data_IF_502985941597
#
_entry.id   IF_502985941597
#
_cell.length_a   1.000
_cell.length_b   1.000
_cell.length_c   1.000
_cell.angle_alpha   90.00
_cell.angle_beta   90.00
_cell.angle_gamma   90.00
#
_symmetry.space_group_name_H-M   'P 1'
#
loop_
_entity.id
_entity.type
_entity.pdbx_description
1 polymer ?
#
# COMPACT_ATOMS: atom_id res chain seq x y z
N UNK A 1 71.62 28.69 -60.10
CA UNK A 1 71.31 28.01 -59.09
C UNK A 1 70.44 29.25 -58.28
N UNK A 2 69.52 29.39 -59.14
CA UNK A 2 67.86 29.99 -57.96
C UNK A 2 66.88 29.29 -58.06
N UNK A 3 66.34 27.86 -58.12
CA UNK A 3 65.17 26.93 -58.03
C UNK A 3 65.03 25.95 -56.58
N UNK A 4 66.32 26.26 -56.15
CA UNK A 4 66.55 25.74 -54.42
C UNK A 4 65.79 26.46 -53.45
N UNK A 5 66.27 27.78 -53.39
CA UNK A 5 65.47 28.73 -52.29
C UNK A 5 63.67 28.84 -52.23
N UNK A 6 63.50 28.80 -53.36
CA UNK A 6 61.46 28.67 -53.25
C UNK A 6 61.23 27.42 -52.74
N UNK A 7 61.34 26.46 -53.03
CA UNK A 7 60.98 25.07 -52.42
C UNK A 7 61.35 25.15 -50.61
N UNK A 8 62.14 25.70 -50.23
CA UNK A 8 62.27 25.91 -48.62
C UNK A 8 61.51 26.63 -47.84
N UNK A 9 60.59 28.21 -49.02
CA UNK A 9 60.12 29.00 -48.32
C UNK A 9 58.42 28.03 -48.35
N UNK A 10 58.02 27.16 -49.88
CA UNK A 10 56.71 26.62 -50.12
C UNK A 10 56.40 25.12 -48.63
N UNK A 11 57.42 24.76 -48.67
CA UNK A 11 58.02 23.44 -47.48
C UNK A 11 57.40 24.20 -45.98
N UNK A 12 58.05 25.02 -45.77
CA UNK A 12 57.87 25.84 -44.57
C UNK A 12 56.75 26.38 -44.11
N UNK A 13 56.19 26.82 -45.59
CA UNK A 13 54.77 27.43 -45.41
C UNK A 13 53.35 26.31 -45.14
N UNK A 14 53.59 25.23 -46.20
CA UNK A 14 52.57 23.92 -45.87
C UNK A 14 52.67 23.30 -44.43
N UNK A 15 54.27 23.21 -43.83
CA UNK A 15 54.56 22.51 -42.78
C UNK A 15 53.69 23.73 -41.75
N UNK A 16 53.70 24.69 -41.89
CA UNK A 16 53.24 25.81 -40.70
C UNK A 16 52.00 26.07 -40.76
N UNK A 17 51.00 25.61 -41.77
CA UNK A 17 49.71 25.77 -42.02
C UNK A 17 49.23 23.96 -41.52
N UNK A 18 50.09 23.06 -41.69
CA UNK A 18 49.36 21.60 -41.28
C UNK A 18 49.48 21.41 -39.66
N UNK A 19 50.93 22.36 -39.02
CA UNK A 19 50.71 22.18 -37.64
C UNK A 19 49.75 23.08 -37.21
N UNK A 20 49.23 24.46 -37.76
CA UNK A 20 48.29 25.10 -37.01
C UNK A 20 47.09 24.31 -37.33
N UNK A 21 46.54 23.64 -38.57
CA UNK A 21 45.28 22.55 -38.66
C UNK A 21 45.28 21.44 -37.99
N UNK A 22 46.87 20.76 -37.20
CA UNK A 22 47.12 20.22 -35.86
C UNK A 22 46.59 20.48 -34.55
N UNK A 23 47.03 21.97 -34.40
CA UNK A 23 46.43 22.27 -33.27
C UNK A 23 44.90 22.79 -32.73
N UNK A 24 44.67 23.28 -34.14
CA UNK A 24 43.01 23.23 -34.12
C UNK A 24 41.98 22.00 -34.20
N UNK A 25 42.85 20.73 -34.29
CA UNK A 25 42.06 19.52 -35.12
C UNK A 25 42.30 18.38 -32.88
N UNK A 26 43.44 19.49 -32.00
CA UNK A 26 43.94 18.36 -31.19
C UNK A 26 42.97 19.44 -29.85
N UNK A 27 42.30 19.34 -29.37
CA UNK A 27 41.34 19.67 -27.85
C UNK A 27 40.23 20.32 -27.98
N UNK A 28 39.45 20.48 -28.02
CA UNK A 28 37.78 20.56 -27.89
C UNK A 28 37.26 19.31 -27.74
N UNK A 29 38.11 18.49 -27.06
CA UNK A 29 37.09 17.76 -25.83
C UNK A 29 36.63 18.49 -25.46
N UNK A 30 35.50 18.97 -25.29
CA UNK A 30 34.37 19.51 -24.38
C UNK A 30 34.36 18.36 -23.82
N UNK A 31 34.88 17.62 -22.41
CA UNK A 31 34.41 17.14 -21.35
C UNK A 31 33.27 17.51 -21.26
N UNK A 32 31.71 16.94 -21.22
CA UNK A 32 30.57 17.58 -21.30
C UNK A 32 30.33 17.63 -19.63
N UNK A 33 30.74 18.88 -18.73
CA UNK A 33 29.95 18.64 -18.13
C UNK A 33 28.49 18.68 -17.65
N UNK A 34 28.39 17.28 -16.97
CA UNK A 34 26.42 16.90 -16.41
C UNK A 34 26.27 19.11 -16.47
N UNK A 35 24.94 18.77 -17.25
CA UNK A 35 24.58 20.08 -17.07
C UNK A 35 24.45 20.55 -15.63
N UNK A 36 23.61 21.54 -15.14
CA UNK A 36 23.85 22.01 -13.36
C UNK A 36 22.78 21.33 -12.99
N UNK A 37 21.71 21.09 -13.74
CA UNK A 37 20.44 20.71 -12.92
C UNK A 37 20.40 19.00 -12.78
N UNK A 38 21.42 18.36 -13.72
CA UNK A 38 21.43 16.63 -13.88
C UNK A 38 22.19 16.55 -12.85
N UNK A 39 23.49 17.35 -11.81
CA UNK A 39 24.26 17.08 -11.22
C UNK A 39 23.02 17.22 -9.75
N UNK A 40 22.28 17.80 -9.49
CA UNK A 40 21.49 18.11 -8.53
C UNK A 40 20.00 17.02 -8.68
N UNK A 41 19.38 16.97 -10.11
CA UNK A 41 18.80 15.93 -10.25
C UNK A 41 19.28 14.31 -9.52
N UNK A 42 20.58 14.28 -10.08
CA UNK A 42 21.31 12.43 -9.52
C UNK A 42 21.78 12.32 -7.87
N UNK A 43 21.89 13.66 -7.49
CA UNK A 43 22.27 13.99 -6.04
C UNK A 43 20.80 13.73 -5.85
N UNK A 44 20.05 14.27 -6.05
CA UNK A 44 18.24 13.99 -4.83
C UNK A 44 17.99 12.69 -5.62
N UNK A 45 17.95 12.17 -6.30
CA UNK A 45 17.58 10.42 -6.67
C UNK A 45 18.05 9.79 -5.50
N UNK A 46 19.50 10.19 -5.73
CA UNK A 46 20.57 9.17 -4.77
C UNK A 46 19.95 9.21 -3.20
N UNK A 47 19.83 10.68 -2.78
CA UNK A 47 19.08 11.25 -0.98
C UNK A 47 17.71 10.35 -1.15
N UNK A 48 16.79 10.79 -2.05
CA UNK A 48 15.85 9.52 -2.03
C UNK A 48 15.76 8.37 -2.07
N UNK A 49 16.50 7.36 -2.57
CA UNK A 49 16.59 6.00 -2.52
C UNK A 49 17.34 5.72 -0.64
N UNK A 50 18.23 6.85 -0.31
CA UNK A 50 18.77 6.76 1.40
C UNK A 50 17.46 6.87 2.23
N UNK A 51 16.76 7.50 1.63
CA UNK A 51 15.45 8.38 2.79
C UNK A 51 15.65 10.02 3.32
N UNK A 52 15.94 10.41 2.77
CA UNK A 52 17.12 11.62 2.97
C UNK A 52 15.72 13.01 1.81
N UNK A 53 14.85 12.95 2.61
CA UNK A 53 13.41 13.51 1.88
C UNK A 53 13.57 15.05 1.93
N UNK A 54 14.11 15.19 2.72
CA UNK A 54 14.22 17.19 2.90
C UNK A 54 15.49 17.85 1.50
N UNK A 55 16.27 16.81 2.15
CA UNK A 55 17.80 16.96 0.87
C UNK A 55 17.32 16.10 -0.31
N UNK A 56 16.44 15.63 -1.11
CA UNK A 56 16.22 15.46 -1.96
C UNK A 56 15.05 16.65 -2.84
N UNK A 57 14.12 17.00 -2.09
CA UNK A 57 13.27 18.40 -2.33
C UNK A 57 14.21 19.20 -2.59
N UNK A 58 15.35 19.39 -1.98
CA UNK A 58 15.71 21.03 -2.02
C UNK A 58 17.00 20.45 -3.22
N UNK A 59 17.38 19.41 -3.92
CA UNK A 59 18.61 18.88 -4.78
C UNK A 59 17.38 19.28 -6.32
N UNK A 60 16.26 18.52 -6.26
CA UNK A 60 15.43 18.77 -7.13
C UNK A 60 15.14 19.79 -7.38
N UNK A 61 14.87 20.45 -6.54
CA UNK A 61 14.48 22.06 -6.56
C UNK A 61 15.35 23.13 -7.03
N UNK A 62 16.83 22.49 -6.73
CA UNK A 62 17.93 23.06 -7.51
C UNK A 62 18.11 22.82 -9.00
N UNK A 63 17.93 21.63 -9.21
CA UNK A 63 17.51 21.19 -10.49
C UNK A 63 16.59 21.71 -11.44
N UNK A 64 15.41 21.94 -11.04
CA UNK A 64 14.28 22.87 -11.42
C UNK A 64 15.55 24.25 -11.53
N UNK A 65 15.53 24.80 -10.54
CA UNK A 65 16.24 26.20 -11.12
C UNK A 65 17.03 26.88 -11.85
N UNK A 66 18.19 24.95 -11.98
CA UNK A 66 18.87 25.17 -12.83
C UNK A 66 18.29 25.28 -14.36
N UNK A 67 17.61 24.34 -15.03
CA UNK A 67 16.85 24.10 -15.95
C UNK A 67 15.29 23.47 -15.54
N UNK A 68 13.98 24.73 -15.90
CA UNK A 68 13.05 25.03 -15.43
C UNK A 68 12.66 23.81 -16.92
N UNK A 69 13.30 23.52 -17.93
CA UNK A 69 12.36 22.49 -18.77
C UNK A 69 12.97 21.05 -18.88
N UNK A 70 13.01 20.46 -17.35
CA UNK A 70 13.38 19.12 -17.22
C UNK A 70 12.27 18.38 -16.44
N UNK A 71 11.62 17.81 -17.21
CA UNK A 71 10.11 17.27 -16.93
C UNK A 71 10.76 16.18 -15.74
N UNK A 72 11.65 15.31 -15.87
CA UNK A 72 12.57 14.29 -15.10
C UNK A 72 12.35 15.21 -13.46
N UNK A 73 13.19 16.34 -13.50
CA UNK A 73 13.06 17.21 -12.10
C UNK A 73 12.33 17.05 -11.66
N UNK A 74 10.69 17.47 -12.20
CA UNK A 74 9.92 17.74 -11.53
C UNK A 74 9.29 16.77 -11.25
N UNK A 75 8.85 15.23 -11.89
CA UNK A 75 8.54 13.92 -11.78
C UNK A 75 9.36 13.20 -10.17
N UNK A 76 10.55 13.81 -10.07
CA UNK A 76 11.25 13.18 -9.62
C UNK A 76 11.28 13.77 -7.74
N UNK A 77 10.96 15.15 -7.90
CA UNK A 77 10.21 16.02 -6.50
C UNK A 77 9.09 15.49 -6.11
N UNK A 78 8.09 15.19 -7.07
CA UNK A 78 6.77 15.18 -6.99
C UNK A 78 6.71 13.77 -5.85
N UNK A 79 7.81 12.54 -6.67
CA UNK A 79 8.27 11.40 -5.96
C UNK A 79 8.25 11.97 -4.42
N UNK A 80 9.09 12.42 -4.36
CA UNK A 80 10.13 13.01 -3.15
C UNK A 80 8.85 13.31 -2.14
N UNK A 81 7.99 14.15 -2.31
CA UNK A 81 6.67 14.66 -1.88
C UNK A 81 5.03 13.68 -1.56
N UNK A 82 5.72 12.47 -2.78
CA UNK A 82 4.61 11.32 -2.08
C UNK A 82 4.82 10.33 -1.16
N UNK A 83 5.98 10.26 -0.95
CA UNK A 83 7.12 9.30 -0.05
C UNK A 83 7.44 10.44 1.30
N UNK A 84 6.97 11.52 1.24
CA UNK A 84 7.70 12.12 2.43
C UNK A 84 6.74 11.23 4.09
N UNK A 85 7.61 11.04 4.58
CA UNK A 85 6.81 10.93 5.94
C UNK A 85 6.24 11.95 6.63
N UNK A 86 4.89 10.99 6.87
CA UNK A 86 3.75 11.77 7.60
C UNK A 86 2.54 12.24 6.52
N UNK A 87 1.08 11.91 7.09
CA UNK A 87 0.33 12.35 6.07
C UNK A 87 0.19 14.01 6.71
N UNK A 88 0.46 14.90 5.91
CA UNK A 88 0.14 15.99 5.24
C UNK A 88 -0.25 16.11 3.78
N UNK A 89 -2.15 16.07 4.03
CA UNK A 89 -2.40 16.67 2.38
C UNK A 89 -1.75 17.43 1.64
N UNK A 90 -1.10 19.03 2.48
CA UNK A 90 0.04 19.60 1.60
C UNK A 90 0.77 18.89 0.23
N UNK A 91 1.96 18.13 0.95
CA UNK A 91 2.69 17.28 0.41
C UNK A 91 2.31 16.28 -1.12
N UNK A 92 0.83 15.99 -0.56
CA UNK A 92 0.07 15.20 -1.63
C UNK A 92 -0.46 16.15 -2.73
N UNK A 93 -0.80 17.63 -2.53
CA UNK A 93 -0.92 18.35 -3.52
C UNK A 93 0.19 18.84 -4.28
N UNK A 94 1.79 18.99 -3.15
CA UNK A 94 2.66 19.68 -4.27
C UNK A 94 2.81 18.66 -5.22
N UNK A 95 3.04 16.81 -4.80
CA UNK A 95 3.28 15.99 -5.67
C UNK A 95 2.66 16.28 -6.79
N UNK A 96 0.73 15.89 -6.56
CA UNK A 96 0.13 16.09 -8.01
C UNK A 96 0.71 17.59 -8.53
N UNK A 97 1.05 18.70 -8.53
CA UNK A 97 1.54 19.56 -8.83
C UNK A 97 2.51 19.86 -9.61
N UNK A 98 3.48 18.64 -9.52
CA UNK A 98 4.78 18.45 -10.15
C UNK A 98 4.70 17.55 -11.31
N UNK A 99 4.11 16.27 -10.83
CA UNK A 99 4.00 15.21 -11.80
C UNK A 99 3.05 16.01 -13.02
N UNK A 100 1.86 16.67 -12.63
CA UNK A 100 1.37 17.87 -13.55
C UNK A 100 1.90 18.45 -14.90
N UNK A 101 3.15 19.00 -13.84
CA UNK A 101 4.14 20.24 -14.72
C UNK A 101 5.46 19.06 -15.27
N UNK A 102 5.45 18.12 -14.93
CA UNK A 102 6.27 16.99 -15.66
C UNK A 102 5.73 16.86 -16.79
N UNK A 103 4.41 15.97 -17.07
CA UNK A 103 3.56 15.89 -17.93
C UNK A 103 3.01 17.36 -19.17
N UNK A 104 3.31 18.24 -18.55
CA UNK A 104 3.09 19.51 -19.69
C UNK A 104 4.43 20.08 -20.06
N UNK A 105 5.24 19.24 -19.89
CA UNK A 105 7.14 18.95 -20.13
C UNK A 105 7.10 18.12 -21.41
N UNK A 106 6.69 16.78 -20.85
CA UNK A 106 6.54 15.58 -21.60
C UNK A 106 5.63 14.98 -21.21
N UNK A 107 4.77 14.85 -22.20
CA UNK A 107 3.54 13.88 -22.05
C UNK A 107 3.40 12.73 -21.93
N UNK A 108 5.25 11.92 -22.21
CA UNK A 108 5.27 10.56 -22.61
C UNK A 108 6.33 10.15 -21.19
N UNK A 109 5.91 11.21 -20.41
CA UNK A 109 6.84 11.05 -19.07
C UNK A 109 6.45 10.09 -17.74
N UNK A 110 6.85 8.09 -17.78
CA UNK A 110 6.31 7.04 -17.28
C UNK A 110 5.96 7.84 -15.55
N UNK A 111 7.51 8.10 -15.46
CA UNK A 111 7.41 8.33 -13.94
C UNK A 111 6.11 8.80 -13.38
N UNK A 112 5.79 10.39 -14.34
CA UNK A 112 5.15 11.22 -13.62
C UNK A 112 3.52 10.51 -13.73
N UNK A 113 3.17 9.77 -14.85
CA UNK A 113 2.17 9.00 -15.18
C UNK A 113 1.91 8.24 -13.84
N UNK A 114 3.10 7.47 -13.23
CA UNK A 114 2.90 6.63 -12.33
C UNK A 114 2.52 7.29 -10.73
N UNK A 115 3.18 8.31 -10.63
CA UNK A 115 3.62 9.24 -9.68
C UNK A 115 1.73 9.80 -9.20
N UNK A 116 0.97 9.72 -10.48
CA UNK A 116 -0.44 10.31 -10.75
C UNK A 116 -1.07 9.13 -10.47
N UNK A 117 -1.13 7.99 -11.00
CA UNK A 117 -1.64 6.57 -10.51
C UNK A 117 -2.11 6.33 -9.18
N UNK A 118 -0.38 6.65 -8.60
CA UNK A 118 -0.06 6.36 -7.24
C UNK A 118 -0.97 7.38 -5.88
N UNK A 119 -1.01 8.68 -6.40
CA UNK A 119 -2.10 9.53 -5.83
C UNK A 119 -3.41 9.06 -6.00
N UNK A 120 -3.75 8.62 -6.75
CA UNK A 120 -5.44 7.66 -6.70
C UNK A 120 -4.88 6.43 -5.69
N UNK A 121 -4.37 6.26 -6.08
CA UNK A 121 -4.64 4.84 -5.18
C UNK A 121 -4.12 5.24 -3.79
N UNK A 122 -3.52 5.88 -2.96
CA UNK A 122 -3.72 6.70 -1.78
C UNK A 122 -4.57 7.51 -1.43
N UNK A 123 -5.71 7.75 -2.35
CA UNK A 123 -6.80 8.50 -2.39
C UNK A 123 -8.05 7.80 -2.00
N UNK A 124 -7.77 6.51 -2.24
CA UNK A 124 -8.49 5.02 -2.27
C UNK A 124 -9.48 5.10 -3.45
N UNK A 125 -9.13 6.01 -5.08
CA UNK A 125 -9.77 5.99 -5.87
C UNK A 125 -9.00 5.24 -7.09
N UNK A 126 -9.06 4.09 -7.07
CA UNK A 126 -8.96 2.86 -7.70
C UNK A 126 -9.23 2.84 -9.43
N UNK A 127 -10.45 3.84 -9.15
CA UNK A 127 -11.12 3.82 -10.66
C UNK A 127 -10.05 4.90 -11.34
N UNK A 128 -10.11 5.83 -10.69
CA UNK A 128 -9.27 6.92 -10.87
C UNK A 128 -7.97 6.96 -11.19
N UNK A 129 -7.42 5.80 -10.60
CA UNK A 129 -5.96 5.35 -10.75
C UNK A 129 -5.85 4.36 -12.67
N UNK A 130 -7.25 3.77 -12.79
CA UNK A 130 -7.27 2.96 -14.32
C UNK A 130 -7.24 4.17 -15.64
N UNK A 131 -7.92 4.96 -15.58
CA UNK A 131 -8.69 6.11 -16.22
C UNK A 131 -7.13 7.11 -16.36
N UNK A 132 -5.90 6.78 -15.30
CA UNK A 132 -5.34 7.92 -15.37
C UNK A 132 -4.30 6.79 -15.92
N UNK A 133 -3.86 5.53 -15.88
CA UNK A 133 -3.17 4.34 -16.55
C UNK A 133 -3.75 4.70 -18.28
N UNK A 134 -4.73 4.93 -17.97
CA UNK A 134 -5.43 4.70 -19.91
C UNK A 134 -5.04 5.76 -20.38
N UNK A 135 -5.23 6.80 -19.78
CA UNK A 135 -4.68 7.59 -20.90
C UNK A 135 -2.85 7.87 -20.94
N UNK A 136 -2.46 7.04 -19.98
CA UNK A 136 -0.76 7.50 -19.85
C UNK A 136 -0.39 6.25 -20.97
N UNK A 137 -1.21 5.26 -21.24
CA UNK A 137 -0.85 4.10 -22.36
C UNK A 137 -1.23 5.23 -23.88
N UNK A 138 -1.98 5.84 -23.56
CA UNK A 138 -2.18 6.65 -25.36
C UNK A 138 -0.99 7.80 -25.32
N UNK A 139 -0.78 8.45 -24.09
CA UNK A 139 0.37 9.60 -24.51
C UNK A 139 1.75 8.74 -24.54
N UNK A 140 1.77 7.84 -23.98
CA UNK A 140 3.23 7.11 -23.94
C UNK A 140 3.65 5.77 -25.17
N UNK A 141 3.11 5.69 -25.95
CA UNK A 141 2.96 4.69 -26.61
C UNK A 141 2.78 3.37 -26.66
N UNK A 142 2.13 2.66 -25.83
CA UNK A 142 1.86 1.34 -24.67
C UNK A 142 3.07 1.19 -24.09
N UNK A 143 3.81 2.06 -23.25
CA UNK A 143 4.84 1.81 -22.17
C UNK A 143 4.17 0.57 -21.68
N UNK A 144 5.39 -0.20 -21.24
CA UNK A 144 5.05 -1.95 -20.58
C UNK A 144 4.88 -2.21 -18.99
N UNK A 145 5.54 -0.90 -18.43
CA UNK A 145 5.09 -0.50 -17.11
C UNK A 145 3.56 -0.38 -16.70
N UNK A 146 3.35 0.24 -17.58
CA UNK A 146 1.81 1.26 -17.58
C UNK A 146 1.15 0.14 -17.88
N UNK A 147 0.97 -0.81 -18.69
CA UNK A 147 0.00 -1.63 -18.94
C UNK A 147 0.36 -2.84 -18.46
N UNK A 148 1.93 -3.40 -17.59
CA UNK A 148 1.75 -3.75 -16.40
C UNK A 148 0.78 -3.43 -15.15
N UNK A 149 1.05 -2.57 -14.41
CA UNK A 149 0.37 -1.50 -13.67
C UNK A 149 -1.04 -1.76 -13.99
N UNK A 150 -1.61 -1.67 -14.29
CA UNK A 150 -3.19 -1.28 -15.26
C UNK A 150 -3.67 -2.86 -15.53
N UNK A 151 -2.92 -3.78 -15.71
CA UNK A 151 -3.68 -4.68 -15.81
C UNK A 151 -3.90 -5.80 -14.04
N UNK A 152 -2.70 -5.10 -13.23
CA UNK A 152 -2.35 -5.80 -12.09
C UNK A 152 -4.04 -4.92 -11.36
N UNK A 153 -3.90 -4.09 -11.44
CA UNK A 153 -5.70 -3.24 -10.50
C UNK A 153 -6.30 -3.83 -11.51
N UNK A 154 -6.45 -3.61 -13.02
CA UNK A 154 -7.87 -4.08 -13.56
C UNK A 154 -8.47 -5.87 -13.23
N UNK A 155 -7.35 -6.38 -12.88
CA UNK A 155 -7.29 -7.78 -12.33
C UNK A 155 -7.60 -7.62 -10.78
N UNK A 156 -6.96 -6.85 -9.96
CA UNK A 156 -8.16 -6.93 -8.18
C UNK A 156 -9.78 -6.45 -8.53
N UNK A 157 -9.72 -5.28 -9.67
CA UNK A 157 -10.68 -4.55 -9.55
C UNK A 157 -12.24 -6.21 -10.26
N UNK A 158 -11.56 -6.26 -11.44
CA UNK A 158 -12.44 -7.86 -11.46
C UNK A 158 -12.46 -8.84 -10.19
N UNK A 159 -11.52 -9.32 -9.46
CA UNK A 159 -11.37 -10.14 -8.68
C UNK A 159 -12.38 -9.82 -7.92
N UNK A 160 -12.74 -8.54 -7.16
CA UNK A 160 -13.66 -7.79 -5.96
C UNK A 160 -14.85 -7.88 -6.59
N UNK A 161 -15.03 -7.69 -8.34
CA UNK A 161 -16.40 -7.38 -8.47
C UNK A 161 -17.00 -9.16 -8.22
N UNK A 162 -16.19 -10.17 -8.95
CA UNK A 162 -16.56 -11.47 -8.71
C UNK A 162 -16.70 -12.40 -7.53
N UNK A 163 -15.88 -11.37 -6.45
CA UNK A 163 -16.47 -11.88 -5.24
C UNK A 163 -17.23 -11.08 -4.84
N UNK A 164 -18.19 -10.03 -4.44
CA UNK A 164 -18.85 -9.40 -4.36
C UNK A 164 -20.55 -10.12 -4.91
N UNK A 165 -20.61 -10.28 -6.15
CA UNK A 165 -21.09 -11.35 -6.90
C UNK A 165 -21.85 -12.41 -6.86
N UNK A 166 -20.45 -13.52 -5.72
CA UNK A 166 -20.49 -14.83 -5.15
C UNK A 166 -20.82 -14.35 -4.24
N UNK A 167 -20.54 -13.68 -3.05
CA UNK A 167 -20.95 -13.42 -1.62
C UNK A 167 -22.62 -13.00 -1.84
N UNK A 168 -23.04 -12.39 -2.62
CA UNK A 168 -24.58 -12.06 -2.82
C UNK A 168 -25.52 -13.36 -3.35
N UNK A 169 -24.75 -14.14 -4.21
CA UNK A 169 -25.57 -15.32 -4.79
C UNK A 169 -25.73 -16.04 -3.22
N UNK A 170 -24.04 -16.58 -2.70
CA UNK A 170 -24.10 -17.28 -1.41
C UNK A 170 -25.32 -16.99 -0.32
N UNK A 171 -25.32 -15.74 0.07
CA UNK A 171 -26.50 -15.35 0.84
C UNK A 171 -27.91 -15.57 -0.03
N UNK A 172 -28.01 -15.21 -1.14
CA UNK A 172 -29.60 -15.51 -1.58
C UNK A 172 -29.76 -16.60 -1.49
N UNK A 173 -28.90 -18.07 -1.96
CA UNK A 173 -28.92 -19.53 -1.93
C UNK A 173 -28.93 -20.01 -0.20
N UNK A 174 -28.88 -18.73 0.64
CA UNK A 174 -28.39 -18.90 1.93
C UNK A 174 -27.56 -20.47 2.30
N UNK A 175 -26.49 -20.23 1.10
CA UNK A 175 -25.06 -21.34 1.24
C UNK A 175 -24.25 -21.45 2.73
N UNK A 176 -24.47 -20.45 3.71
CA UNK A 176 -24.38 -20.50 4.90
C UNK A 176 -24.81 -21.56 5.87
N UNK A 177 -26.00 -22.08 5.68
CA UNK A 177 -27.02 -23.49 5.81
C UNK A 177 -25.93 -24.40 6.20
N UNK A 178 -25.11 -25.13 5.23
CA UNK A 178 -24.28 -25.92 5.04
C UNK A 178 -23.25 -25.79 6.69
N UNK A 179 -23.14 -24.87 6.88
CA UNK A 179 -22.39 -25.15 7.90
C UNK A 179 -22.69 -24.56 9.44
N UNK A 180 -24.04 -24.81 9.33
CA UNK A 180 -24.98 -24.57 10.64
C UNK A 180 -24.83 -26.03 11.76
N UNK A 181 -23.88 -27.48 11.32
CA UNK A 181 -24.05 -28.15 12.17
C UNK A 181 -21.91 -27.75 13.13
N UNK A 182 -21.57 -26.44 12.91
CA UNK A 182 -20.87 -25.99 13.67
C UNK A 182 -21.24 -24.79 14.72
N UNK A 183 -22.36 -23.97 14.12
CA UNK A 183 -23.48 -23.48 15.47
C UNK A 183 -23.62 -24.05 16.27
N UNK A 184 -23.45 -24.20 17.76
CA UNK A 184 -23.46 -24.96 18.74
C UNK A 184 -24.32 -23.82 19.36
N UNK A 185 -24.47 -22.62 19.27
CA UNK A 185 -25.15 -21.38 20.18
C UNK A 185 -25.49 -20.58 19.28
N UNK A 186 -27.39 -20.35 19.44
CA UNK A 186 -27.93 -19.70 18.49
C UNK A 186 -27.93 -19.55 16.87
N UNK A 187 -28.28 -18.86 16.03
CA UNK A 187 -28.15 -19.17 14.58
C UNK A 187 -28.20 -18.15 13.93
N UNK A 188 -27.09 -18.17 12.79
CA UNK A 188 -26.65 -16.54 12.19
C UNK A 188 -27.78 -15.73 11.84
N UNK A 189 -27.85 -14.82 12.14
CA UNK A 189 -29.19 -14.19 11.95
C UNK A 189 -28.71 -12.39 11.21
N UNK A 190 -27.64 -11.85 11.01
CA UNK A 190 -27.06 -10.76 10.08
C UNK A 190 -25.51 -11.00 9.71
N UNK A 191 -25.14 -10.50 8.44
CA UNK A 191 -24.07 -10.13 8.25
C UNK A 191 -23.61 -8.60 7.97
N UNK A 192 -22.02 -8.51 7.21
CA UNK A 192 -21.48 -7.45 6.88
C UNK A 192 -20.54 -7.71 6.11
N UNK A 193 -19.93 -7.39 5.18
CA UNK A 193 -18.30 -7.03 4.88
C UNK A 193 -17.89 -6.34 5.34
N UNK A 194 -16.28 -7.08 5.71
CA UNK A 194 -14.90 -6.33 6.12
C UNK A 194 -14.07 -6.85 5.09
N UNK A 195 -12.89 -5.73 5.48
CA UNK A 195 -11.73 -6.38 5.03
C UNK A 195 -10.65 -6.54 5.95
N UNK A 196 -10.10 -7.94 5.63
CA UNK A 196 -9.13 -8.54 6.81
C UNK A 196 -8.08 -9.11 6.01
N UNK A 197 -7.46 -8.75 5.23
CA UNK A 197 -6.11 -9.25 4.71
C UNK A 197 -5.36 -7.89 4.16
N UNK A 198 -5.59 -6.59 3.74
CA UNK A 198 -5.19 -5.75 3.08
C UNK A 198 -5.12 -6.13 1.69
N UNK A 199 -6.25 -7.10 1.23
CA UNK A 199 -6.57 -7.47 -0.47
C UNK A 199 -7.47 -6.60 -1.38
N UNK A 200 -7.72 -5.21 -0.30
CA UNK A 200 -8.81 -4.93 -1.02
C UNK A 200 -10.06 -5.24 -1.53
N UNK A 201 -10.35 -7.04 -0.70
CA UNK A 201 -11.71 -7.35 -1.16
C UNK A 201 -12.22 -7.39 0.01
N UNK A 202 -13.77 -7.05 0.37
CA UNK A 202 -14.04 -7.41 1.69
C UNK A 202 -14.46 -8.74 1.71
N UNK A 203 -14.06 -9.83 2.97
CA UNK A 203 -14.52 -10.67 3.17
C UNK A 203 -15.97 -10.70 3.78
N UNK A 204 -16.80 -11.84 3.65
CA UNK A 204 -17.89 -11.56 4.28
C UNK A 204 -18.40 -12.42 5.27
N UNK A 205 -18.59 -11.29 6.65
CA UNK A 205 -18.75 -12.01 8.05
C UNK A 205 -20.29 -12.21 8.17
N UNK A 206 -20.89 -13.54 8.75
CA UNK A 206 -21.94 -14.35 9.33
C UNK A 206 -22.14 -14.02 10.89
N UNK A 207 -23.21 -13.76 11.72
CA UNK A 207 -22.84 -13.19 13.32
C UNK A 207 -24.53 -14.21 13.72
N UNK A 208 -24.63 -14.26 14.64
CA UNK A 208 -25.40 -14.78 15.41
C UNK A 208 -25.44 -14.71 16.73
N UNK A 209 -26.16 -14.21 17.67
CA UNK A 209 -26.26 -13.90 19.06
C UNK A 209 -27.26 -12.83 19.76
N UNK A 210 -27.94 -12.96 20.75
CA UNK A 210 -28.28 -12.08 21.41
C UNK A 210 -29.37 -12.34 22.49
N UNK A 211 -29.77 -13.25 22.59
CA UNK A 211 -30.77 -13.91 23.40
C UNK A 211 -30.20 -14.20 24.89
N UNK A 212 -28.98 -14.91 24.66
CA UNK A 212 -28.18 -15.56 25.79
C UNK A 212 -26.85 -14.18 26.32
N UNK A 213 -26.67 -13.59 25.75
CA UNK A 213 -25.25 -12.19 25.43
C UNK A 213 -24.70 -12.88 25.08
N UNK A 214 -24.34 -14.47 24.38
CA UNK A 214 -23.26 -14.19 23.39
C UNK A 214 -22.99 -14.31 22.23
N UNK A 215 -22.44 -13.68 21.13
CA UNK A 215 -22.03 -14.47 19.88
C UNK A 215 -21.21 -14.80 19.46
N UNK A 216 -21.15 -15.71 17.73
CA UNK A 216 -20.82 -16.27 17.21
C UNK A 216 -20.58 -15.72 16.11
N UNK A 217 -19.34 -16.19 15.14
CA UNK A 217 -19.51 -15.42 13.95
C UNK A 217 -18.76 -16.81 12.78
N UNK A 218 -18.72 -16.31 11.60
CA UNK A 218 -18.11 -17.31 11.02
C UNK A 218 -17.47 -16.26 9.79
N UNK A 219 -16.12 -16.10 9.03
CA UNK A 219 -15.96 -15.77 8.20
C UNK A 219 -15.95 -16.31 6.82
N UNK A 220 -15.91 -15.74 5.76
CA UNK A 220 -16.42 -16.35 4.71
C UNK A 220 -15.58 -15.93 3.43
N UNK A 221 -14.55 -16.32 2.79
CA UNK A 221 -13.87 -15.67 1.83
C UNK A 221 -14.32 -15.83 0.22
N UNK A 222 -14.05 -15.25 -1.06
CA UNK A 222 -13.91 -15.58 -2.26
C UNK A 222 -13.08 -16.77 -2.53
N UNK A 223 -12.56 -17.59 -2.81
CA UNK A 223 -11.89 -18.69 -3.88
C UNK A 223 -11.35 -18.07 -5.15
N UNK A 224 -10.75 -17.42 -5.59
CA UNK A 224 -10.48 -17.32 -7.11
C UNK A 224 -10.14 -18.05 -8.41
N UNK A 225 -9.49 -19.35 -7.36
CA UNK A 225 -9.21 -20.80 -7.67
C UNK A 225 -10.52 -21.25 -8.27
N UNK A 226 -10.88 -21.63 -7.30
CA UNK A 226 -12.30 -22.48 -7.40
C UNK A 226 -13.60 -21.56 -8.29
N UNK A 227 -13.58 -20.39 -7.87
CA UNK A 227 -14.74 -19.77 -8.30
C UNK A 227 -15.62 -19.84 -7.16
N UNK A 228 -15.37 -20.16 -5.79
CA UNK A 228 -16.30 -20.63 -4.97
C UNK A 228 -16.30 -19.61 -3.60
N UNK A 229 -17.49 -19.78 -3.17
CA UNK A 229 -17.56 -19.29 -1.29
C UNK A 229 -17.23 -19.66 -0.79
N UNK A 230 -16.01 -20.00 0.18
CA UNK A 230 -15.52 -21.28 1.13
C UNK A 230 -15.46 -20.37 2.71
N UNK A 231 -15.46 -21.26 3.61
CA UNK A 231 -15.31 -20.73 4.94
C UNK A 231 -13.77 -20.63 5.47
N UNK A 232 -13.61 -19.10 6.09
CA UNK A 232 -12.19 -19.65 6.58
C UNK A 232 -12.00 -20.38 7.78
N UNK A 233 -10.87 -21.16 8.51
CA UNK A 233 -10.24 -21.60 9.44
C UNK A 233 -10.34 -20.79 10.50
N UNK A 234 -10.76 -20.97 11.56
CA UNK A 234 -10.26 -20.07 12.57
C UNK A 234 -9.29 -20.76 13.90
N UNK A 235 -8.64 -20.26 13.62
CA UNK A 235 -7.22 -20.93 14.48
C UNK A 235 -7.44 -20.35 15.98
N UNK A 236 -6.92 -21.43 16.93
CA UNK A 236 -7.16 -21.33 18.32
C UNK A 236 -8.32 -21.39 18.63
N UNK A 237 -9.66 -21.73 17.59
CA UNK A 237 -11.05 -22.00 18.53
C UNK A 237 -11.18 -22.43 19.86
N UNK A 238 -11.77 -21.86 20.46
CA UNK A 238 -11.99 -21.96 21.94
C UNK A 238 -13.04 -23.20 22.03
N UNK A 239 -13.83 -23.86 21.08
CA UNK A 239 -15.01 -24.80 21.47
C UNK A 239 -14.19 -25.98 20.81
N UNK A 240 -13.01 -25.90 20.05
CA UNK A 240 -12.82 -27.09 18.96
C UNK A 240 -13.63 -26.79 17.53
N UNK A 241 -14.18 -25.68 17.32
CA UNK A 241 -15.05 -25.76 15.90
C UNK A 241 -14.32 -25.08 15.10
N UNK A 242 -13.71 -25.65 13.58
CA UNK A 242 -13.07 -25.02 12.46
C UNK A 242 -13.67 -24.03 12.21
N UNK A 243 -14.52 -23.96 11.42
CA UNK A 243 -15.00 -22.43 11.39
C UNK A 243 -16.47 -21.65 11.90
N UNK A 244 -16.70 -21.52 13.03
CA UNK A 244 -17.76 -20.97 13.62
C UNK A 244 -16.81 -20.63 14.89
N UNK A 245 -16.71 -19.33 14.66
CA UNK A 245 -16.04 -18.67 16.26
C UNK A 245 -17.42 -19.05 17.57
N UNK A 246 -16.84 -19.06 18.57
CA UNK A 246 -18.42 -19.16 19.69
C UNK A 246 -18.07 -18.59 21.04
N UNK A 247 -18.86 -18.13 21.49
CA UNK A 247 -18.93 -17.70 22.73
C UNK A 247 -18.48 -16.25 22.85
N UNK A 248 -18.40 -15.44 22.29
CA UNK A 248 -17.72 -13.96 22.28
C UNK A 248 -18.90 -12.92 22.92
N UNK A 249 -18.36 -12.11 23.48
CA UNK A 249 -19.26 -10.84 24.23
C UNK A 249 -19.15 -9.82 23.08
N UNK A 250 -18.62 -9.72 22.78
CA UNK A 250 -18.67 -8.70 21.26
C UNK A 250 -18.50 -9.08 20.14
N UNK A 251 -18.51 -8.36 18.70
CA UNK A 251 -17.24 -8.40 17.95
C UNK A 251 -17.44 -7.24 17.29
N UNK A 252 -16.23 -6.30 16.77
CA UNK A 252 -15.73 -4.78 16.73
C UNK A 252 -15.03 -5.32 15.11
N UNK A 253 -15.02 -4.51 14.84
CA UNK A 253 -13.32 -4.09 13.15
C UNK A 253 -12.23 -3.39 14.31
N UNK A 254 -11.26 -3.34 14.11
CA UNK A 254 -10.36 -2.34 13.90
C UNK A 254 -9.74 -2.23 11.83
N UNK A 255 -10.11 -0.61 11.35
CA UNK A 255 -9.95 -0.68 10.43
C UNK A 255 -7.78 -0.48 10.35
N UNK A 256 -7.60 0.26 11.36
CA UNK A 256 -6.03 0.59 11.64
C UNK A 256 -5.15 -0.86 11.19
N UNK A 257 -5.97 -2.38 11.85
CA UNK A 257 -5.26 -3.73 11.86
C UNK A 257 -5.81 -4.40 10.77
N UNK A 258 -7.36 -3.67 10.14
CA UNK A 258 -7.96 -5.05 9.18
C UNK A 258 -8.43 -6.26 9.62
N UNK A 259 -9.10 -5.83 10.98
CA UNK A 259 -9.21 -6.98 12.22
C UNK A 259 -10.41 -7.23 12.63
N UNK A 260 -10.96 -8.28 13.48
CA UNK A 260 -11.89 -8.79 14.14
C UNK A 260 -11.15 -8.26 15.09
N UNK A 261 -12.23 -8.10 16.13
CA UNK A 261 -11.93 -7.60 17.37
C UNK A 261 -12.92 -7.89 18.04
N UNK A 262 -12.43 -9.04 18.77
CA UNK A 262 -13.52 -9.83 19.51
C UNK A 262 -13.63 -10.19 20.93
N UNK A 263 -13.98 -10.04 22.07
CA UNK A 263 -14.05 -10.34 23.01
C UNK A 263 -14.21 -12.10 24.06
N UNK A 264 -13.23 -12.82 24.63
CA UNK A 264 -13.51 -13.81 24.40
C UNK A 264 -14.03 -14.24 26.42
N UNK A 265 -15.03 -15.24 26.49
CA UNK A 265 -15.51 -15.09 27.38
C UNK A 265 -15.00 -16.17 28.51
N UNK A 266 -13.90 -17.14 27.95
CA UNK A 266 -13.54 -18.76 28.75
C UNK A 266 -12.31 -18.15 29.04
N UNK A 267 -12.24 -17.68 30.32
CA UNK A 267 -11.02 -17.87 31.47
C UNK A 267 -11.80 -17.97 32.16
N UNK A 268 -11.30 -19.11 33.25
CA UNK A 268 -12.07 -19.38 34.80
C UNK A 268 -11.48 -18.65 35.54
N UNK A 269 -11.04 -17.66 35.58
CA UNK A 269 -10.19 -16.65 36.61
C UNK A 269 -10.36 -15.06 35.62
N UNK A 270 -10.89 -14.12 36.46
CA UNK A 270 -11.01 -12.74 35.96
C UNK A 270 -10.23 -12.33 34.90
N UNK A 271 -9.91 -12.68 33.83
CA UNK A 271 -8.88 -12.21 32.67
C UNK A 271 -10.40 -11.63 31.62
N UNK A 272 -10.35 -10.31 31.57
CA UNK A 272 -10.28 -9.88 29.64
C UNK A 272 -9.59 -10.27 29.17
N UNK A 273 -9.97 -10.71 27.72
CA UNK A 273 -9.48 -10.81 26.70
C UNK A 273 -9.69 -10.64 25.54
N UNK A 274 -9.34 -9.44 24.88
CA UNK A 274 -9.70 -9.02 23.90
C UNK A 274 -8.55 -9.40 22.59
N UNK A 275 -9.18 -10.07 21.09
CA UNK A 275 -7.92 -10.60 20.73
C UNK A 275 -8.47 -9.68 19.07
N UNK A 276 -7.79 -9.46 18.77
CA UNK A 276 -7.51 -9.14 17.03
C UNK A 276 -7.29 -9.73 16.42
N UNK A 277 -7.94 -10.38 15.51
CA UNK A 277 -7.86 -11.19 14.15
C UNK A 277 -7.91 -10.75 13.24
N UNK A 278 -6.54 -11.47 11.82
CA UNK A 278 -6.83 -11.19 10.47
C UNK A 278 -6.96 -12.62 9.34
N UNK A 279 -7.19 -12.41 8.65
CA UNK A 279 -6.76 -13.18 8.08
C UNK A 279 -5.57 -13.41 7.20
N UNK A 280 -4.96 -14.77 7.34
CA UNK A 280 -3.66 -14.84 6.99
C UNK A 280 -3.50 -16.45 6.41
N UNK A 281 -3.13 -16.84 4.57
CA UNK A 281 -3.18 -17.16 4.15
C UNK A 281 -4.64 -17.33 3.80
N UNK A 282 -4.99 -18.15 2.23
CA UNK A 282 -6.48 -17.44 1.65
C UNK A 282 -7.56 -17.54 2.49
N UNK A 283 -7.67 -18.41 3.44
CA UNK A 283 -8.58 -19.21 4.29
C UNK A 283 -8.03 -19.22 6.05
N UNK A 284 -7.36 -18.34 6.05
CA UNK A 284 -7.23 -18.94 7.91
C UNK A 284 -7.19 -17.21 8.73
N UNK A 285 -8.06 -17.13 9.81
CA UNK A 285 -8.63 -16.09 10.67
C UNK A 285 -7.46 -16.93 11.87
N UNK A 286 -6.71 -15.82 12.09
CA UNK A 286 -5.39 -16.07 13.05
C UNK A 286 -4.78 -14.82 13.82
N UNK A 287 -4.69 -15.35 15.42
CA UNK A 287 -4.48 -14.09 16.14
C UNK A 287 -3.84 -12.94 16.18
N UNK A 288 -3.76 -11.93 15.51
CA UNK A 288 -2.57 -10.94 15.09
C UNK A 288 -1.91 -10.28 16.59
N UNK A 289 -3.12 -10.61 17.47
CA UNK A 289 -2.42 -9.88 18.71
C UNK A 289 -3.65 -10.16 19.46
N UNK A 290 -3.38 -10.36 20.54
CA UNK A 290 -4.59 -10.12 22.02
C UNK A 290 -4.13 -9.23 23.19
N UNK A 291 -4.96 -8.00 23.69
CA UNK A 291 -4.89 -7.78 24.76
C UNK A 291 -5.33 -8.55 26.01
N UNK A 292 -4.63 -7.97 27.43
CA UNK A 292 -5.64 -8.72 28.09
C UNK A 292 -5.38 -7.52 29.67
N UNK A 293 -6.55 -7.75 31.11
CA UNK A 293 -5.98 -7.02 31.48
C UNK A 293 -6.20 -8.07 32.78
N UNK A 294 -5.76 -7.64 34.06
CA UNK A 294 -5.58 -8.77 35.17
C UNK A 294 -5.84 -7.92 36.33
N UNK A 295 -7.00 -7.91 37.48
CA UNK A 295 -6.99 -7.06 38.78
C UNK A 295 -6.31 -7.82 39.61
N UNK A 296 -5.56 -7.90 40.83
CA UNK A 296 -4.96 -8.15 41.80
C UNK A 296 -6.05 -8.09 42.62
N UNK A 297 -7.44 -8.92 42.83
CA UNK A 297 -8.49 -8.80 44.10
C UNK A 297 -8.04 -8.36 45.51
N UNK A 298 -6.20 -8.14 45.41
CA UNK A 298 -6.17 -7.98 47.03
C UNK A 298 -5.39 -6.24 47.19
N UNK A 299 -4.92 -5.68 45.97
CA UNK A 299 -4.47 -4.52 45.70
C UNK A 299 -4.94 -3.16 44.96
N UNK A 300 -6.11 -3.70 44.54
CA UNK A 300 -6.75 -3.07 42.89
C UNK A 300 -5.81 -2.55 42.10
N UNK A 301 -4.70 -3.29 41.96
CA UNK A 301 -3.87 -2.80 40.91
C UNK A 301 -4.16 -3.79 39.66
N UNK A 302 -4.77 -3.05 38.35
CA UNK A 302 -4.69 -3.89 37.35
C UNK A 302 -3.39 -3.74 36.13
N UNK A 303 -2.65 -4.90 35.88
CA UNK A 303 -1.68 -5.38 34.63
C UNK A 303 -2.52 -5.39 33.85
N UNK A 304 -1.91 -4.58 32.64
CA UNK A 304 -2.20 -4.47 31.37
C UNK A 304 -0.99 -5.53 29.93
N UNK A 305 -1.38 -6.44 29.09
CA UNK A 305 -0.45 -7.14 28.55
C UNK A 305 -0.80 -7.16 27.27
N UNK A 306 0.29 -7.09 26.08
CA UNK A 306 -0.51 -7.49 24.97
C UNK A 306 0.67 -8.91 24.50
N UNK A 307 0.04 -10.30 24.03
CA UNK A 307 0.07 -11.04 23.50
C UNK A 307 0.33 -11.14 22.22
N UNK A 308 1.17 -11.29 21.47
CA UNK A 308 2.10 -11.77 20.21
C UNK A 308 3.05 -12.29 19.70
N UNK A 309 2.65 -13.37 18.82
CA UNK A 309 3.96 -14.96 18.53
C UNK A 309 4.07 -15.54 19.79
N UNK A 310 3.20 -15.67 20.79
CA UNK A 310 3.34 -16.20 21.85
C UNK A 310 3.85 -16.03 22.99
N UNK A 311 4.49 -14.84 22.59
CA UNK A 311 4.91 -13.55 23.78
C UNK A 311 4.33 -12.47 24.70
N UNK A 312 4.24 -12.12 25.96
CA UNK A 312 3.68 -11.64 26.34
C UNK A 312 4.38 -10.85 26.80
N UNK A 313 4.05 -9.13 26.47
CA UNK A 313 4.57 -8.05 26.51
C UNK A 313 3.74 -7.22 27.67
N UNK A 314 4.11 -6.58 28.65
CA UNK A 314 3.57 -5.55 29.23
C UNK A 314 3.34 -4.24 29.33
N UNK A 315 1.91 -3.39 28.95
CA UNK A 315 1.74 -2.16 28.71
C UNK A 315 1.01 -1.53 29.54
N UNK A 316 1.11 -0.01 29.12
CA UNK A 316 0.28 0.67 29.94
C UNK A 316 -1.32 0.68 29.90
N UNK A 317 -1.64 1.26 30.50
CA UNK A 317 -3.75 1.41 30.56
C UNK A 317 -3.77 2.37 29.19
N UNK A 318 -3.04 3.43 28.74
CA UNK A 318 -3.42 4.39 27.67
C UNK A 318 -3.03 3.63 26.39
N UNK A 319 -1.80 2.62 26.33
CA UNK A 319 -1.83 2.02 25.10
C UNK A 319 -2.80 1.25 25.02
N UNK A 320 -3.22 0.20 25.90
CA UNK A 320 -4.70 -1.13 25.74
C UNK A 320 -5.82 0.18 25.60
N UNK A 321 -6.16 1.09 26.11
CA UNK A 321 -7.71 2.25 25.69
C UNK A 321 -7.09 2.72 24.04
N UNK A 322 -6.12 3.24 23.76
CA UNK A 322 -6.03 3.43 22.48
C UNK A 322 -6.13 2.53 21.45
N UNK A 323 -5.35 1.03 21.95
CA UNK A 323 -6.14 0.15 20.74
C UNK A 323 -7.30 -0.41 20.58
N UNK A 324 -8.21 -0.29 21.50
CA UNK A 324 -9.29 -0.08 21.51
C UNK A 324 -10.31 0.75 21.26
N UNK A 325 -9.71 2.12 21.39
CA UNK A 325 -10.12 3.24 20.83
C UNK A 325 -10.19 2.85 19.02
N UNK A 326 -9.43 2.15 18.32
CA UNK A 326 -9.14 2.27 17.06
C UNK A 326 -10.54 1.13 16.42
N UNK A 327 -11.09 0.63 17.75
CA UNK A 327 -12.14 -0.71 17.20
C UNK A 327 -13.42 -0.03 17.39
N UNK A 328 -14.19 -0.75 16.04
CA UNK A 328 -15.42 0.31 15.71
C UNK A 328 -16.57 -0.81 15.71
N UNK A 329 -17.93 -0.41 16.66
CA UNK A 329 -19.10 -1.10 15.82
C UNK A 329 -19.72 -1.68 14.57
N UNK A 330 -19.26 -2.81 13.92
CA UNK A 330 -20.00 -2.90 12.60
C UNK A 330 -21.15 -3.03 12.52
N UNK A 331 -21.55 -2.21 11.28
CA UNK A 331 -22.65 -2.27 10.53
C UNK A 331 -23.22 -3.54 10.24
N UNK A 332 -24.42 -4.27 10.72
CA UNK A 332 -24.99 -5.23 10.18
C UNK A 332 -25.98 -5.45 9.38
N UNK A 333 -26.20 -5.71 8.82
CA UNK A 333 -27.78 -6.10 7.84
C UNK A 333 -28.17 -7.56 8.14
N UNK A 334 -29.35 -7.76 8.00
CA UNK A 334 -30.05 -8.97 8.70
C UNK A 334 -29.87 -9.62 6.93
N UNK A 335 -29.84 -11.32 7.50
CA UNK A 335 -29.71 -12.25 6.84
C UNK A 335 -31.32 -12.66 5.71
N UNK A 336 -31.13 -12.73 4.75
CA UNK A 336 -32.74 -13.00 3.33
C UNK A 336 -32.78 -14.48 3.92
#
# INVERSE_FOLDING_TARGET
>A
MRGWSMRKHRIRRIALLCLLAGVLLTGCTVKREASQWQVHHDQAMDELRDGYYDEAIANFTAAIEADPMKAESYAGRGQAYLIYPGDSADYLEEAQADFEQALKLDEGNVDAWLGLTDLCLLREDTQGAVDTLKEALDATGMDETILQQLNEIEGMLEGNRRAEEAFEAFLAEKGYLSYLDEWYYEQPKEYAMVELNWDGQDELLITGGGDMGFFNFAVFVYDQDSDTVIPAEIENNVMGSRYVGQYFASILYSAEHRALVYRELNNGIFFDSVTFSGLEDPATLTALFSLSFETNGQTEETHYSKYMDGQSQSITEEAFERSMDEAAVIDFTPLP
#
